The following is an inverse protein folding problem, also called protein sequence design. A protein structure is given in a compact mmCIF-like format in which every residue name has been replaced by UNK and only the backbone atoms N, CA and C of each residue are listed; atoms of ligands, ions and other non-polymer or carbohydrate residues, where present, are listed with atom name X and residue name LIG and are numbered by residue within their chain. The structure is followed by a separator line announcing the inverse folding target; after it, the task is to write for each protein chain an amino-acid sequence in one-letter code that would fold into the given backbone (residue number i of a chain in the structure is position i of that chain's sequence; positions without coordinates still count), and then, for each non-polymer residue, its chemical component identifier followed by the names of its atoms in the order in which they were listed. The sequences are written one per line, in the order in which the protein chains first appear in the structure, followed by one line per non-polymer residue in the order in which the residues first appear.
data_IF_122177235988
#
_entry.id   IF_122177235988
#
_cell.length_a   1.000
_cell.length_b   1.000
_cell.length_c   1.000
_cell.angle_alpha   90.00
_cell.angle_beta   90.00
_cell.angle_gamma   90.00
#
_symmetry.space_group_name_H-M   'P 1'
#
loop_
_entity.id
_entity.type
_entity.pdbx_description
1 polymer ?
#
# COMPACT_ATOMS: atom_id res chain seq x y z
N UNK A 1 41.08 11.95 19.58
CA UNK A 1 40.33 12.40 18.82
C UNK A 1 40.88 13.40 18.08
N UNK A 2 40.68 13.31 16.27
CA UNK A 2 41.52 14.05 15.20
C UNK A 2 40.79 15.54 15.05
N UNK A 3 41.23 16.62 15.71
CA UNK A 3 40.49 17.99 15.18
C UNK A 3 39.60 18.16 13.71
N UNK A 4 40.13 16.99 12.80
CA UNK A 4 39.81 17.13 11.32
C UNK A 4 37.90 16.23 11.52
N UNK A 5 37.79 15.10 12.60
CA UNK A 5 36.76 14.85 12.58
C UNK A 5 35.56 15.79 13.35
N UNK A 6 35.84 16.76 14.04
CA UNK A 6 35.15 17.78 14.44
C UNK A 6 35.17 18.87 13.53
N UNK A 7 35.59 19.04 12.34
CA UNK A 7 35.36 20.01 11.50
C UNK A 7 34.19 19.75 10.00
N UNK A 8 34.96 18.10 10.08
CA UNK A 8 33.85 17.38 9.08
C UNK A 8 32.25 17.51 9.83
N UNK A 9 31.76 17.49 10.79
CA UNK A 9 30.63 17.77 11.44
C UNK A 9 30.08 18.76 11.82
N UNK A 10 30.98 20.07 11.68
CA UNK A 10 30.57 20.96 11.65
C UNK A 10 29.97 21.68 10.54
N UNK A 11 30.68 21.25 8.91
CA UNK A 11 30.26 21.69 7.90
C UNK A 11 29.10 20.99 7.66
N UNK A 12 29.05 19.51 7.98
CA UNK A 12 27.39 18.86 6.88
C UNK A 12 26.38 19.71 8.26
N UNK A 13 26.96 19.89 9.52
CA UNK A 13 25.73 19.97 10.26
C UNK A 13 25.14 21.66 9.61
N UNK A 14 25.91 22.41 9.36
CA UNK A 14 25.46 23.79 8.70
C UNK A 14 25.22 23.83 7.48
N UNK A 15 25.47 23.24 6.63
CA UNK A 15 24.54 22.32 5.19
C UNK A 15 23.66 21.90 5.19
N UNK A 16 23.30 21.81 6.23
CA UNK A 16 21.82 20.90 5.81
C UNK A 16 20.66 22.08 6.59
N UNK A 17 20.84 23.27 7.04
CA UNK A 17 19.91 23.95 7.97
C UNK A 17 20.01 25.17 6.48
N UNK A 18 20.32 24.95 5.20
CA UNK A 18 20.11 25.74 4.46
C UNK A 18 19.18 25.37 3.09
N UNK A 19 18.12 25.13 3.31
CA UNK A 19 17.60 24.93 1.77
C UNK A 19 15.54 25.44 2.41
N UNK A 20 15.29 26.18 2.96
CA UNK A 20 14.04 27.11 2.78
C UNK A 20 14.47 28.37 2.39
N UNK A 21 13.18 28.97 1.61
CA UNK A 21 13.17 29.63 0.87
C UNK A 21 13.66 30.62 -0.47
N UNK A 22 12.81 30.93 -1.41
CA UNK A 22 12.73 32.31 -1.96
C UNK A 22 13.37 31.65 -3.92
N UNK A 23 11.88 31.47 -4.44
CA UNK A 23 11.86 32.13 -5.79
C UNK A 23 10.45 32.37 -6.10
N UNK A 24 10.16 33.64 -5.82
CA UNK A 24 8.95 34.27 -6.45
C UNK A 24 8.64 34.52 -8.01
N UNK A 25 7.67 33.93 -8.66
CA UNK A 25 7.04 35.26 -9.30
C UNK A 25 6.89 35.08 -11.22
N UNK A 26 5.78 34.86 -11.94
CA UNK A 26 5.64 35.89 -12.91
C UNK A 26 4.78 34.06 -13.58
N UNK A 27 3.90 33.94 -14.65
CA UNK A 27 2.49 34.76 -15.30
C UNK A 27 1.40 34.33 -15.11
N UNK A 28 0.49 35.47 -14.45
CA UNK A 28 -0.82 35.51 -14.67
C UNK A 28 -1.75 35.04 -15.72
N UNK A 29 -2.74 34.26 -15.54
CA UNK A 29 -4.24 33.82 -16.08
C UNK A 29 -5.38 33.40 -14.95
N UNK A 30 -6.10 34.71 -14.79
CA UNK A 30 -7.59 34.90 -14.70
C UNK A 30 -8.39 34.12 -14.96
N UNK A 31 -9.34 33.13 -14.76
CA UNK A 31 -11.03 32.81 -15.64
C UNK A 31 -11.76 32.80 -14.06
N UNK A 32 -12.33 33.82 -13.97
CA UNK A 32 -13.66 33.54 -13.06
C UNK A 32 -14.49 33.13 -13.15
N UNK A 33 -14.77 31.70 -12.34
CA UNK A 33 -15.97 30.66 -11.97
C UNK A 33 -16.58 31.32 -10.72
N UNK A 34 -17.33 32.69 -11.69
CA UNK A 34 -18.42 33.30 -10.76
C UNK A 34 -19.61 33.54 -12.51
N UNK A 35 -20.66 33.20 -12.22
CA UNK A 35 -21.87 33.44 -12.69
C UNK A 35 -22.47 32.11 -13.31
N UNK A 36 -22.41 31.34 -13.22
CA UNK A 36 -23.83 30.08 -13.42
C UNK A 36 -23.89 28.94 -12.31
N UNK A 37 -24.64 29.43 -11.24
CA UNK A 37 -26.06 29.48 -11.28
C UNK A 37 -26.77 30.45 -10.30
N UNK A 38 -27.33 31.47 -10.74
CA UNK A 38 -28.68 31.52 -9.75
C UNK A 38 -29.92 31.15 -9.93
N UNK A 39 -30.56 30.98 -8.53
CA UNK A 39 -32.01 30.58 -8.42
C UNK A 39 -32.36 29.49 -8.65
N UNK A 40 -32.84 28.60 -7.37
CA UNK A 40 -33.30 28.55 -6.69
C UNK A 40 -34.03 28.12 -5.13
N UNK A 41 -34.25 29.47 -4.29
CA UNK A 41 -34.26 28.69 -2.77
C UNK A 41 -35.66 28.78 -3.03
N UNK A 42 -36.00 26.99 -2.97
CA UNK A 42 -37.54 26.16 -2.42
C UNK A 42 -37.25 26.04 -1.03
N UNK A 43 -38.34 26.90 -0.37
CA UNK A 43 -37.99 26.12 0.81
C UNK A 43 -39.45 24.86 0.91
N UNK A 44 -38.71 24.20 1.16
CA UNK A 44 -39.57 22.69 1.86
C UNK A 44 -38.85 22.23 3.60
N UNK A 45 -38.91 22.27 4.36
CA UNK A 45 -38.30 21.62 5.54
C UNK A 45 -38.88 20.48 5.41
N UNK A 46 -37.55 19.51 5.43
CA UNK A 46 -37.49 18.19 5.34
C UNK A 46 -36.43 17.28 6.86
N UNK A 47 -37.44 16.48 7.51
CA UNK A 47 -37.33 15.85 8.64
C UNK A 47 -35.91 15.05 9.05
N UNK A 48 -34.38 15.21 10.06
CA UNK A 48 -34.13 14.43 10.60
C UNK A 48 -33.15 13.23 9.83
N UNK A 49 -33.24 13.48 8.92
CA UNK A 49 -32.28 12.29 8.23
C UNK A 49 -31.22 12.33 7.51
N UNK A 50 -30.82 13.99 7.10
CA UNK A 50 -29.35 14.25 6.74
C UNK A 50 -28.23 14.26 7.87
N UNK A 51 -28.61 14.21 8.71
CA UNK A 51 -27.46 13.77 9.89
C UNK A 51 -26.52 12.36 9.94
N UNK A 52 -28.02 11.23 10.12
CA UNK A 52 -27.62 10.02 9.18
C UNK A 52 -26.97 9.68 8.93
N UNK A 53 -27.46 10.30 7.47
CA UNK A 53 -26.87 10.16 5.96
C UNK A 53 -25.67 10.79 5.81
N UNK A 54 -24.87 11.82 6.54
CA UNK A 54 -23.39 12.36 6.46
C UNK A 54 -22.60 11.38 8.15
N UNK A 55 -23.10 10.84 8.89
CA UNK A 55 -22.90 9.84 9.38
C UNK A 55 -21.95 8.56 8.85
N UNK A 56 -22.87 8.42 7.67
CA UNK A 56 -22.43 7.21 6.63
C UNK A 56 -21.37 7.20 5.85
N UNK A 57 -20.63 8.03 6.05
CA UNK A 57 -19.46 9.01 5.16
C UNK A 57 -18.12 8.77 5.55
N UNK A 58 -17.90 8.49 6.63
CA UNK A 58 -16.86 7.80 7.52
C UNK A 58 -16.31 6.55 7.71
N UNK A 59 -16.85 5.33 6.87
CA UNK A 59 -16.10 4.52 6.85
C UNK A 59 -15.03 3.78 6.13
N UNK A 60 -13.88 4.75 6.75
CA UNK A 60 -12.35 4.68 6.00
C UNK A 60 -12.38 5.54 4.65
N UNK A 61 -11.44 5.79 4.62
CA UNK A 61 -11.05 6.72 3.38
C UNK A 61 -11.29 5.45 2.52
N UNK A 62 -12.07 5.33 1.80
CA UNK A 62 -11.86 4.14 0.33
C UNK A 62 -10.69 4.60 -0.36
N UNK A 63 -9.15 4.91 -0.51
CA UNK A 63 -8.56 5.07 -1.57
C UNK A 63 -9.26 4.27 -2.60
N UNK A 64 -9.57 5.02 -3.62
CA UNK A 64 -10.03 4.79 -4.79
C UNK A 64 -9.06 3.78 -5.40
N UNK A 65 -8.17 4.23 -5.63
CA UNK A 65 -6.73 3.94 -6.01
C UNK A 65 -5.56 2.90 -5.86
N UNK A 66 -5.89 2.21 -4.45
CA UNK A 66 -4.97 1.78 -3.92
C UNK A 66 -5.27 0.41 -3.81
N UNK A 67 -4.90 -0.66 -3.72
CA UNK A 67 -5.35 -2.17 -4.32
C UNK A 67 -4.70 -2.63 -2.67
N UNK A 68 -5.48 -2.39 -1.43
CA UNK A 68 -5.37 -2.75 0.33
C UNK A 68 -4.98 -4.91 -0.09
N UNK A 69 -5.23 -4.91 -0.84
CA UNK A 69 -4.82 -6.81 -0.80
C UNK A 69 -3.85 -7.12 -1.24
N UNK A 70 -2.78 -6.47 -2.50
CA UNK A 70 -1.65 -6.52 -2.62
C UNK A 70 -0.58 -6.01 -1.81
N UNK A 71 -0.84 -4.83 -0.92
CA UNK A 71 -0.32 -4.30 0.10
C UNK A 71 -0.18 -4.94 1.36
N UNK A 72 -0.87 -5.72 1.79
CA UNK A 72 -1.06 -6.43 2.90
C UNK A 72 -0.91 -8.06 2.40
N UNK A 73 -0.60 -8.33 1.18
CA UNK A 73 0.23 -9.53 1.19
C UNK A 73 1.80 -9.18 1.06
N UNK A 74 1.93 -8.04 0.66
CA UNK A 74 3.44 -7.62 0.43
C UNK A 74 3.85 -7.33 2.00
N UNK A 75 3.30 -6.64 2.42
CA UNK A 75 3.44 -6.23 4.26
C UNK A 75 3.76 -7.76 5.00
N UNK A 76 3.33 -9.00 4.88
CA UNK A 76 3.02 -10.03 5.28
C UNK A 76 4.88 -10.97 4.63
N UNK A 77 4.18 -10.83 3.58
CA UNK A 77 5.79 -11.47 2.87
C UNK A 77 7.12 -10.74 3.13
N UNK A 78 6.95 -9.75 3.27
CA UNK A 78 8.13 -8.45 3.88
C UNK A 78 8.49 -9.15 5.81
N UNK A 79 7.61 -9.06 5.91
CA UNK A 79 7.54 -9.82 7.79
C UNK A 79 8.25 -11.28 7.95
N UNK A 80 8.48 -12.65 6.86
CA UNK A 80 8.92 -13.52 6.16
C UNK A 80 10.17 -13.46 7.18
N UNK A 81 10.87 -14.20 8.01
CA UNK A 81 12.38 -14.24 8.16
C UNK A 81 12.56 -14.69 6.61
N UNK A 82 13.71 -14.13 6.60
CA UNK A 82 14.68 -14.03 4.96
C UNK A 82 16.05 -14.33 5.24
N UNK A 83 16.98 -15.54 5.00
CA UNK A 83 18.11 -15.49 5.12
C UNK A 83 19.02 -14.65 4.28
N UNK A 84 19.32 -13.83 4.39
CA UNK A 84 20.59 -12.87 3.40
C UNK A 84 19.61 -11.27 3.02
N UNK A 85 20.22 -10.57 2.12
CA UNK A 85 19.90 -9.81 1.44
C UNK A 85 18.95 -10.56 0.74
N UNK A 86 18.20 -9.69 -0.26
CA UNK A 86 17.33 -10.39 -1.41
C UNK A 86 16.07 -9.32 -1.91
N UNK A 87 15.25 -9.05 -2.91
CA UNK A 87 13.92 -8.98 -3.43
C UNK A 87 12.86 -9.47 -2.87
N UNK A 88 11.62 -8.51 -2.63
CA UNK A 88 10.93 -9.62 -1.81
C UNK A 88 9.56 -9.22 -2.70
N UNK A 89 8.73 -10.44 -3.40
CA UNK A 89 7.43 -9.95 -4.30
C UNK A 89 6.30 -10.67 -3.78
N UNK A 90 4.98 -9.62 -3.62
CA UNK A 90 3.78 -10.70 -3.29
C UNK A 90 3.05 -10.98 -5.24
N UNK A 91 3.13 -11.83 -5.04
CA UNK A 91 2.51 -12.59 -7.00
C UNK A 91 1.18 -13.19 -6.76
N UNK A 92 0.69 -12.44 -7.21
CA UNK A 92 -1.07 -12.69 -6.86
C UNK A 92 -0.73 -14.29 -7.87
N UNK A 93 -2.07 -14.82 -7.40
CA UNK A 93 -2.20 -16.66 -8.09
C UNK A 93 -3.60 -16.46 -7.88
N UNK A 94 -4.24 -17.41 -9.00
CA UNK A 94 -5.69 -17.60 -9.22
C UNK A 94 -6.23 -18.50 -9.06
N UNK A 95 -7.22 -18.40 -8.31
CA UNK A 95 -7.76 -19.89 -7.62
C UNK A 95 -8.12 -20.49 -8.81
N UNK A 96 -7.91 -22.09 -8.42
CA UNK A 96 -8.62 -23.03 -10.12
C UNK A 96 -7.03 -22.91 -10.40
N UNK A 97 -5.94 -22.31 -10.85
CA UNK A 97 -5.00 -22.99 -11.43
C UNK A 97 -4.10 -23.67 -10.66
N UNK A 98 -3.31 -24.46 -11.57
CA UNK A 98 -2.71 -25.64 -11.68
C UNK A 98 -0.91 -25.53 -10.40
N UNK A 99 -0.75 -24.57 -11.32
CA UNK A 99 0.56 -24.07 -10.84
C UNK A 99 0.81 -23.64 -9.26
N UNK A 100 1.65 -24.49 -8.53
CA UNK A 100 2.03 -23.80 -7.35
C UNK A 100 2.59 -22.48 -6.77
N UNK A 101 2.51 -22.12 -5.82
CA UNK A 101 3.71 -20.82 -5.68
C UNK A 101 5.18 -21.12 -5.77
N UNK A 102 5.85 -22.49 -5.87
CA UNK A 102 7.27 -23.17 -5.85
C UNK A 102 6.63 -22.81 -7.66
N UNK A 103 6.24 -23.49 -8.63
CA UNK A 103 5.81 -23.23 -9.55
C UNK A 103 6.16 -21.67 -10.16
N UNK A 104 5.17 -20.61 -9.69
CA UNK A 104 5.10 -19.61 -9.96
C UNK A 104 6.50 -18.82 -9.91
N UNK A 105 6.84 -18.92 -8.86
CA UNK A 105 8.14 -17.99 -8.24
C UNK A 105 9.60 -18.66 -8.80
N UNK A 106 9.19 -19.67 -9.37
CA UNK A 106 10.50 -20.45 -10.56
C UNK A 106 10.89 -20.50 -11.71
N UNK A 107 9.04 -19.53 -12.07
CA UNK A 107 9.15 -19.19 -13.90
C UNK A 107 10.01 -18.55 -14.26
N UNK A 108 11.00 -18.64 -15.51
CA UNK A 108 11.53 -17.50 -16.13
C UNK A 108 10.75 -16.91 -16.47
N UNK A 109 8.90 -16.37 -17.07
CA UNK A 109 8.37 -15.83 -17.47
C UNK A 109 8.15 -14.54 -16.00
N UNK A 110 8.05 -15.06 -15.08
CA UNK A 110 7.77 -14.13 -13.81
C UNK A 110 9.21 -13.27 -13.81
N UNK A 111 10.11 -13.62 -13.50
CA UNK A 111 11.56 -13.09 -13.46
C UNK A 111 11.94 -12.27 -14.46
N UNK A 112 11.55 -12.25 -15.95
CA UNK A 112 11.91 -11.17 -16.88
C UNK A 112 10.90 -10.41 -16.52
N UNK A 113 9.62 -10.11 -15.68
CA UNK A 113 9.40 -8.92 -15.65
C UNK A 113 10.12 -7.84 -14.41
N UNK A 114 11.35 -7.98 -14.00
CA UNK A 114 12.00 -7.63 -13.41
C UNK A 114 13.20 -6.75 -14.26
N UNK A 115 14.17 -5.50 -13.77
CA UNK A 115 14.79 -5.04 -14.79
C UNK A 115 15.93 -6.22 -14.64
N UNK A 116 16.92 -6.08 -15.34
CA UNK A 116 17.92 -7.32 -15.64
C UNK A 116 18.69 -7.91 -14.47
N UNK A 117 19.07 -6.99 -13.73
CA UNK A 117 19.66 -7.14 -12.09
C UNK A 117 19.02 -8.22 -11.42
N UNK A 118 18.04 -8.25 -11.38
CA UNK A 118 16.96 -9.42 -10.83
C UNK A 118 16.57 -10.85 -11.73
N UNK A 119 16.67 -9.94 -13.13
CA UNK A 119 16.52 -11.67 -14.11
C UNK A 119 17.60 -12.94 -13.64
N UNK A 120 18.94 -12.49 -12.77
CA UNK A 120 19.95 -12.71 -12.92
C UNK A 120 20.12 -13.66 -11.75
N UNK A 121 18.88 -13.26 -10.05
CA UNK A 121 19.26 -13.73 -9.32
C UNK A 121 18.29 -14.93 -8.96
N UNK A 122 18.47 -15.74 -7.83
CA UNK A 122 17.49 -17.08 -7.85
C UNK A 122 16.50 -17.21 -7.16
N UNK A 123 15.78 -17.25 -7.82
CA UNK A 123 14.46 -17.00 -7.58
C UNK A 123 13.84 -18.37 -6.74
N UNK A 124 13.07 -17.87 -5.35
CA UNK A 124 12.34 -18.92 -4.91
C UNK A 124 11.17 -18.55 -4.32
N UNK A 125 10.28 -19.69 -3.64
CA UNK A 125 8.90 -19.38 -3.25
C UNK A 125 9.34 -19.45 -1.10
N UNK A 126 9.10 -18.84 -0.87
CA UNK A 126 9.25 -18.54 0.91
C UNK A 126 7.83 -19.11 1.62
N UNK A 127 7.04 -18.64 1.08
CA UNK A 127 5.37 -18.80 1.54
C UNK A 127 4.30 -18.34 0.56
N UNK A 128 3.33 -19.41 0.65
CA UNK A 128 1.96 -18.79 0.12
C UNK A 128 1.00 -18.35 0.90
N UNK A 129 -0.44 -17.68 0.44
CA UNK A 129 -1.15 -16.41 1.70
C UNK A 129 -1.90 -16.90 1.09
N UNK A 130 -3.35 -16.61 1.49
CA UNK A 130 -5.14 -16.94 1.27
C UNK A 130 -5.14 -15.46 2.02
N UNK A 131 -4.96 -14.24 1.06
CA UNK A 131 -5.55 -12.87 1.61
C UNK A 131 -7.02 -12.79 1.42
N UNK A 132 -8.21 -12.52 2.52
CA UNK A 132 -9.12 -13.01 2.32
C UNK A 132 -9.88 -11.45 1.66
N UNK A 133 -11.09 -11.76 0.87
CA UNK A 133 -11.71 -10.59 -0.08
C UNK A 133 -13.44 -10.22 1.46
N UNK A 134 -13.20 -8.96 0.90
CA UNK A 134 -14.88 -8.47 1.33
C UNK A 134 -14.58 -8.74 3.05
N UNK A 135 -13.40 -8.63 3.51
CA UNK A 135 -13.79 -8.63 4.84
C UNK A 135 -13.72 -7.10 5.52
N UNK A 136 -14.39 -6.65 6.66
CA UNK A 136 -14.68 -5.55 7.25
C UNK A 136 -13.59 -4.89 7.34
N UNK A 137 -13.95 -3.25 6.77
CA UNK A 137 -13.02 -2.26 6.86
C UNK A 137 -13.50 -1.77 8.65
N UNK A 138 -12.50 -1.48 9.16
CA UNK A 138 -12.76 -0.57 10.78
C UNK A 138 -12.26 0.09 10.38
N UNK A 139 -13.27 1.59 10.83
CA UNK A 139 -13.11 2.90 11.11
C UNK A 139 -11.74 3.13 10.84
N UNK A 140 -11.50 4.47 9.86
CA UNK A 140 -9.96 5.29 10.62
C UNK A 140 -9.91 5.67 12.07
N UNK A 141 -9.03 5.36 12.48
CA UNK A 141 -8.40 5.77 13.93
C UNK A 141 -7.60 6.74 14.70
N UNK A 142 -7.36 7.65 13.61
CA UNK A 142 -6.36 8.97 13.69
C UNK A 142 -7.03 9.39 14.64
N UNK A 143 -7.81 9.76 14.75
CA UNK A 143 -8.70 10.58 15.83
C UNK A 143 -8.83 10.21 16.97
N UNK A 144 -9.59 9.17 16.75
CA UNK A 144 -10.52 8.57 17.90
C UNK A 144 -10.27 7.29 17.91
N UNK A 145 -10.24 6.24 19.55
CA UNK A 145 -10.33 4.24 19.13
C UNK A 145 -11.71 3.99 18.99
N UNK A 146 -12.11 4.02 17.87
CA UNK A 146 -13.64 3.42 17.35
C UNK A 146 -13.32 2.10 17.04
N UNK A 147 -13.90 1.16 16.59
CA UNK A 147 -14.24 -0.31 16.60
C UNK A 147 -13.39 -0.89 17.45
N UNK A 148 -13.20 -0.50 18.71
CA UNK A 148 -11.96 -1.62 19.78
C UNK A 148 -12.95 -3.25 19.55
N UNK A 149 -12.29 -4.21 19.69
CA UNK A 149 -12.82 -5.28 19.62
C UNK A 149 -13.56 -5.80 18.55
N UNK A 150 -12.71 -5.16 17.74
CA UNK A 150 -13.43 -5.59 16.19
C UNK A 150 -12.53 -6.67 14.96
N UNK A 151 -12.82 -7.62 14.58
CA UNK A 151 -12.07 -8.14 13.90
C UNK A 151 -11.69 -6.91 12.31
N UNK A 152 -10.68 -7.41 12.02
CA UNK A 152 -10.01 -6.43 10.46
C UNK A 152 -10.21 -7.02 9.55
N UNK A 153 -8.76 -7.05 8.91
CA UNK A 153 -8.53 -7.75 7.68
C UNK A 153 -7.78 -9.39 7.57
N UNK A 154 -8.34 -10.11 7.41
CA UNK A 154 -7.82 -11.53 7.82
C UNK A 154 -6.82 -11.98 6.53
N UNK A 155 -6.24 -12.91 6.99
CA UNK A 155 -4.82 -13.76 5.94
C UNK A 155 -4.57 -14.94 6.83
N UNK A 156 -4.88 -16.19 6.06
CA UNK A 156 -4.22 -17.33 6.45
C UNK A 156 -2.44 -17.75 5.40
N UNK A 157 -1.51 -18.01 6.33
CA UNK A 157 -0.47 -18.55 6.14
C UNK A 157 -0.47 -19.66 6.38
N UNK A 158 0.02 -20.09 4.50
CA UNK A 158 -0.39 -22.04 4.74
C UNK A 158 0.76 -22.31 4.86
N UNK A 159 1.98 -22.29 5.08
CA UNK A 159 3.16 -22.40 5.64
C UNK A 159 4.22 -23.61 4.50
N UNK A 160 3.66 -23.39 3.08
CA UNK A 160 4.02 -24.36 2.04
C UNK A 160 4.01 -23.41 0.86
N UNK A 161 5.09 -23.88 -0.09
CA UNK A 161 4.67 -23.40 -1.60
C UNK A 161 3.83 -24.26 -2.40
N UNK A 162 3.91 -25.23 -2.03
CA UNK A 162 3.37 -27.16 -3.47
C UNK A 162 1.95 -26.84 -3.04
N UNK A 163 0.83 -25.89 -1.95
CA UNK A 163 -0.25 -25.90 -2.01
C UNK A 163 -1.27 -25.46 -3.53
N UNK A 164 -2.08 -26.19 -4.03
CA UNK A 164 -2.68 -26.02 -5.32
C UNK A 164 -3.91 -25.55 -5.05
N UNK A 165 -4.64 -25.94 -6.20
CA UNK A 165 -5.98 -25.59 -5.76
C UNK A 165 -6.64 -24.33 -5.37
N UNK A 166 -7.64 -23.72 -5.05
CA UNK A 166 -7.98 -22.35 -4.60
C UNK A 166 -8.08 -22.38 -3.13
N UNK A 167 -6.83 -23.11 -2.77
CA UNK A 167 -6.03 -22.49 -1.57
C UNK A 167 -5.20 -21.20 -1.11
N UNK A 168 -4.15 -20.98 -1.81
CA UNK A 168 -3.39 -19.75 -1.47
C UNK A 168 -4.09 -19.08 -3.01
N UNK A 169 -3.98 -17.57 -2.90
CA UNK A 169 -4.58 -16.53 -3.98
C UNK A 169 -2.82 -15.64 -4.49
N UNK A 170 -1.93 -15.54 -3.10
CA UNK A 170 -0.92 -14.90 -3.08
C UNK A 170 0.43 -15.71 -3.17
N UNK A 171 1.61 -15.61 -3.44
CA UNK A 171 2.43 -16.39 -3.35
C UNK A 171 3.63 -15.47 -2.73
N UNK A 172 4.63 -15.57 -2.04
CA UNK A 172 5.48 -14.65 -1.35
C UNK A 172 7.05 -15.55 -1.88
N UNK A 173 7.24 -14.55 -3.45
CA UNK A 173 8.62 -14.82 -4.02
C UNK A 173 10.02 -13.97 -3.29
N UNK A 174 11.08 -14.81 -3.20
CA UNK A 174 11.99 -13.81 -2.97
C UNK A 174 13.04 -14.27 -4.02
N UNK A 175 13.77 -12.82 -4.59
CA UNK A 175 14.89 -13.44 -5.61
C UNK A 175 16.53 -12.44 -5.01
N UNK A 176 17.23 -13.66 -5.04
CA UNK A 176 18.28 -13.10 -4.04
C UNK A 176 19.63 -14.14 -4.71
#
# INVERSE_FOLDING_TARGET
MDWKVLLFFLVVVYAVEVKEENSHGLDQADLPISQLFSDKRSTVAEPDNKEKILRRDRRGFRSYFYNYLDEIAMSICASIPSEGPGLLYAVRRTCGEKSTCKDICTDPKLRKQGPKEVQSLIWACSESLHVYKRQPSLADNYEDYTDSHKLGLAIYRHYSCTIGGCGPNYCCCRAA
#
